data_IF_930146711860
#
_entry.id   IF_930146711860
#
_cell.length_a   1.000
_cell.length_b   1.000
_cell.length_c   1.000
_cell.angle_alpha   90.00
_cell.angle_beta   90.00
_cell.angle_gamma   90.00
#
_symmetry.space_group_name_H-M   'P 1'
#
loop_
_entity.id
_entity.type
_entity.pdbx_description
1 polymer ?
#
# COMPACT_ATOMS: atom_id res chain seq x y z
N UNK A 1 -4.87 19.51 6.95
CA UNK A 1 -3.51 18.51 6.86
C UNK A 1 -4.55 17.22 5.76
N UNK A 2 -3.78 17.44 4.82
CA UNK A 2 -4.18 16.51 3.19
C UNK A 2 -3.75 15.06 3.58
N UNK A 3 -4.92 14.24 3.79
CA UNK A 3 -4.81 12.97 3.63
C UNK A 3 -4.63 12.30 2.08
N UNK A 4 -3.89 10.86 2.26
CA UNK A 4 -4.12 10.31 0.87
C UNK A 4 -5.03 8.57 1.11
N UNK A 5 -5.48 8.80 0.63
CA UNK A 5 -6.26 7.23 0.21
C UNK A 5 -6.00 6.54 -0.82
N UNK A 6 -5.83 5.24 -0.40
CA UNK A 6 -4.94 4.22 -1.76
C UNK A 6 -6.36 3.05 -1.86
N UNK A 7 -6.65 2.50 -2.49
CA UNK A 7 -7.84 1.49 -3.03
C UNK A 7 -7.82 0.79 -4.51
N UNK A 8 -7.73 -0.35 -3.61
CA UNK A 8 -7.61 -1.08 -4.84
C UNK A 8 -9.43 -1.89 -5.16
N UNK A 9 -10.15 -2.48 -6.05
CA UNK A 9 -11.30 -2.34 -6.46
C UNK A 9 -11.06 -3.21 -7.85
N UNK A 10 -11.28 -4.87 -7.48
CA UNK A 10 -10.94 -5.79 -8.37
C UNK A 10 -12.29 -5.77 -9.79
N UNK A 11 -13.27 -5.74 -9.32
CA UNK A 11 -14.75 -5.64 -9.55
C UNK A 11 -14.63 -4.53 -11.20
N UNK A 12 -14.50 -3.46 -10.60
CA UNK A 12 -14.03 -1.96 -11.62
C UNK A 12 -12.46 -1.87 -12.06
N UNK A 13 -11.45 -2.92 -12.03
CA UNK A 13 -10.29 -3.41 -12.53
C UNK A 13 -9.45 -1.97 -12.39
N UNK A 14 -9.35 -1.66 -10.83
CA UNK A 14 -9.26 -1.18 -9.87
C UNK A 14 -7.56 -0.77 -9.21
N UNK A 15 -6.20 -1.03 -9.31
CA UNK A 15 -5.59 -1.68 -8.58
C UNK A 15 -4.59 -0.32 -8.19
N UNK A 16 -3.93 -0.19 -6.67
CA UNK A 16 -3.47 0.51 -6.06
C UNK A 16 -3.91 2.31 -6.55
N UNK A 17 -5.44 2.93 -6.76
CA UNK A 17 -5.74 4.11 -6.94
C UNK A 17 -5.57 5.02 -5.89
N UNK A 18 -4.86 6.19 -5.80
CA UNK A 18 -4.37 6.94 -4.94
C UNK A 18 -5.63 8.40 -5.61
N UNK A 19 -6.12 8.92 -4.19
CA UNK A 19 -6.88 9.98 -4.09
C UNK A 19 -6.39 11.11 -2.90
N UNK A 20 -6.49 12.16 -3.09
CA UNK A 20 -6.19 13.01 -1.92
C UNK A 20 -7.53 12.82 -1.35
N UNK A 21 -7.43 13.42 -0.38
CA UNK A 21 -8.96 13.73 0.85
C UNK A 21 -8.70 14.68 2.08
N UNK A 22 -9.78 15.04 2.45
CA UNK A 22 -9.39 16.41 3.32
C UNK A 22 -10.08 15.86 4.67
N UNK A 23 -9.55 15.81 5.68
CA UNK A 23 -9.90 15.58 7.04
C UNK A 23 -11.12 16.72 7.29
N UNK A 24 -12.36 16.61 7.89
CA UNK A 24 -13.19 17.20 8.31
C UNK A 24 -13.09 17.46 10.14
N UNK A 25 -14.42 17.89 10.38
CA UNK A 25 -14.69 17.85 11.73
C UNK A 25 -15.47 16.85 11.91
N UNK A 26 -15.45 16.22 12.81
CA UNK A 26 -16.53 15.15 13.38
C UNK A 26 -17.76 15.49 12.77
N UNK A 27 -18.65 14.99 12.25
CA UNK A 27 -20.07 14.80 12.35
C UNK A 27 -20.93 14.22 13.31
N UNK A 28 -22.00 14.73 14.33
CA UNK A 28 -22.55 14.37 15.45
C UNK A 28 -23.33 12.81 15.01
N UNK A 29 -23.97 12.53 13.85
CA UNK A 29 -24.87 11.82 13.47
C UNK A 29 -24.32 10.85 12.79
N UNK A 30 -22.36 10.57 12.93
CA UNK A 30 -21.80 9.67 12.34
C UNK A 30 -22.03 8.34 13.19
N UNK A 31 -23.03 7.48 12.62
CA UNK A 31 -23.01 6.11 13.25
C UNK A 31 -21.66 5.22 12.78
N UNK A 32 -21.00 4.94 12.09
CA UNK A 32 -19.55 4.13 11.39
C UNK A 32 -18.33 4.84 11.99
N UNK A 33 -17.94 5.60 13.29
CA UNK A 33 -16.98 6.07 13.55
C UNK A 33 -16.10 5.03 13.81
N UNK A 34 -14.69 4.80 13.27
CA UNK A 34 -13.36 4.14 13.84
C UNK A 34 -12.65 4.98 14.43
N UNK A 35 -12.17 5.31 15.88
CA UNK A 35 -11.50 5.87 16.68
C UNK A 35 -10.02 4.90 17.13
N UNK A 36 -8.85 5.79 16.53
CA UNK A 36 -7.33 5.59 16.55
C UNK A 36 -7.53 6.29 18.35
N UNK A 37 -6.93 5.34 18.64
CA UNK A 37 -5.85 5.67 20.30
C UNK A 37 -4.75 5.77 20.27
N UNK A 38 -3.83 7.08 20.23
CA UNK A 38 -2.56 7.09 19.86
C UNK A 38 -1.29 6.57 21.25
N UNK A 39 -2.46 6.63 22.38
CA UNK A 39 -1.35 6.32 23.71
C UNK A 39 -1.49 4.76 23.87
N UNK A 40 -2.07 4.08 23.29
CA UNK A 40 -2.27 2.70 23.80
C UNK A 40 -1.32 1.75 22.64
N UNK A 41 -0.01 2.11 22.85
CA UNK A 41 1.07 1.02 21.84
C UNK A 41 1.11 -0.06 21.94
N UNK A 42 1.17 -0.72 20.79
CA UNK A 42 1.19 -2.08 20.47
C UNK A 42 2.63 -2.46 20.21
N UNK A 43 2.80 -3.18 19.23
CA UNK A 43 4.19 -3.68 18.77
C UNK A 43 4.54 -2.78 18.09
N UNK A 44 5.90 -2.86 17.71
CA UNK A 44 6.72 -2.20 16.40
C UNK A 44 6.26 -2.86 15.08
N UNK A 45 6.38 -2.24 13.95
CA UNK A 45 6.45 -2.86 12.80
C UNK A 45 7.67 -2.90 12.01
N UNK A 46 8.18 -3.67 11.90
CA UNK A 46 9.92 -3.47 11.07
C UNK A 46 9.73 -3.45 9.59
N UNK A 47 8.72 -4.05 8.92
CA UNK A 47 8.16 -3.77 7.35
C UNK A 47 7.57 -4.86 6.84
N UNK A 48 7.29 -5.15 5.92
CA UNK A 48 6.64 -6.13 5.03
C UNK A 48 7.60 -5.94 3.44
N UNK A 49 7.29 -7.73 2.92
CA UNK A 49 8.26 -8.06 1.83
C UNK A 49 7.42 -8.77 1.06
N UNK A 50 8.33 -9.50 0.56
CA UNK A 50 8.20 -10.77 -0.18
C UNK A 50 9.36 -12.22 -0.15
N UNK A 51 9.28 -13.01 -0.61
CA UNK A 51 10.57 -14.02 -1.09
C UNK A 51 10.90 -13.97 -2.35
N UNK A 52 12.25 -13.81 -2.13
CA UNK A 52 12.94 -14.06 -3.34
C UNK A 52 13.55 -15.23 -3.47
N UNK A 53 13.16 -16.43 -3.62
CA UNK A 53 13.41 -17.57 -3.70
C UNK A 53 14.25 -18.02 -5.45
N UNK A 54 14.78 -19.28 -5.52
CA UNK A 54 15.26 -19.75 -6.62
C UNK A 54 14.55 -19.78 -7.75
N UNK A 55 12.83 -20.16 -7.45
CA UNK A 55 12.30 -20.04 -8.72
C UNK A 55 11.84 -18.45 -9.36
N UNK A 56 11.75 -17.73 -8.28
CA UNK A 56 12.05 -16.14 -8.41
C UNK A 56 12.91 -15.96 -9.12
N UNK A 57 14.57 -16.03 -8.67
CA UNK A 57 15.67 -15.92 -9.31
C UNK A 57 15.46 -15.89 -11.12
N UNK A 58 15.13 -17.36 -11.19
CA UNK A 58 14.65 -17.55 -12.94
C UNK A 58 14.08 -17.05 -13.36
N UNK A 59 12.76 -16.73 -12.72
CA UNK A 59 11.87 -16.21 -13.54
C UNK A 59 12.49 -14.53 -13.49
N UNK A 60 13.04 -13.85 -12.78
CA UNK A 60 13.84 -12.25 -12.54
C UNK A 60 14.59 -12.41 -14.00
N UNK A 61 15.24 -13.66 -14.06
CA UNK A 61 16.62 -13.44 -14.99
C UNK A 61 16.09 -14.18 -15.92
N UNK A 62 14.84 -14.36 -16.38
CA UNK A 62 14.53 -14.43 -17.91
C UNK A 62 14.18 -13.28 -18.08
N UNK A 63 13.72 -12.46 -17.92
CA UNK A 63 13.41 -10.87 -18.30
C UNK A 63 14.33 -9.51 -18.63
N UNK A 64 14.10 -9.44 -19.22
CA UNK A 64 14.75 -7.86 -20.17
C UNK A 64 15.03 -7.18 -18.79
N UNK A 65 16.38 -6.22 -19.29
CA UNK A 65 17.33 -5.40 -18.53
C UNK A 65 16.26 -4.48 -17.94
N UNK A 66 15.47 -3.86 -19.32
CA UNK A 66 14.69 -2.93 -18.85
C UNK A 66 13.39 -3.15 -18.05
N UNK A 67 12.92 -4.42 -18.18
CA UNK A 67 11.49 -4.69 -17.01
C UNK A 67 11.84 -5.44 -15.68
N UNK A 68 13.57 -5.66 -15.56
CA UNK A 68 14.06 -6.06 -14.40
C UNK A 68 13.80 -4.49 -13.38
N UNK A 69 14.37 -3.52 -14.22
CA UNK A 69 14.80 -2.25 -13.14
C UNK A 69 12.87 -1.97 -13.11
N UNK A 70 11.65 -2.08 -14.00
CA UNK A 70 10.55 -1.36 -14.14
C UNK A 70 10.02 -2.56 -12.44
N UNK A 71 10.47 -4.18 -12.53
CA UNK A 71 9.51 -4.96 -11.63
C UNK A 71 10.65 -4.63 -10.12
N UNK A 72 11.73 -4.33 -10.38
CA UNK A 72 12.12 -3.98 -8.52
C UNK A 72 11.77 -2.24 -8.05
N UNK A 73 11.36 -1.04 -9.29
CA UNK A 73 11.01 -0.28 -9.26
C UNK A 73 9.19 -0.20 -8.21
N UNK A 74 8.63 -1.36 -8.69
CA UNK A 74 7.44 -1.53 -8.53
C UNK A 74 7.10 -1.95 -7.07
N UNK A 75 7.94 -2.69 -6.25
CA UNK A 75 8.42 -3.60 -5.26
C UNK A 75 8.75 -2.82 -4.36
N UNK A 76 10.00 -1.89 -4.91
CA UNK A 76 11.01 -1.39 -3.69
C UNK A 76 11.13 -0.02 -3.67
N UNK A 77 10.71 0.62 -4.99
CA UNK A 77 10.21 2.24 -5.01
C UNK A 77 9.39 2.47 -3.46
N UNK A 78 9.61 3.46 -3.00
CA UNK A 78 8.87 4.34 -2.11
C UNK A 78 8.13 5.90 -2.98
#
# INVERSE_FOLDING_TARGET
MKGRLISSDPYRQQFLVERAVSFSHRQRDCSELISVLPRHALQQIDGFGGSFTEGAGVVFNSMSEKTKAQFLSLYFSA
#
